data_IF_284650255158
#
_entry.id   IF_284650255158
#
_cell.length_a   1.000
_cell.length_b   1.000
_cell.length_c   1.000
_cell.angle_alpha   90.00
_cell.angle_beta   90.00
_cell.angle_gamma   90.00
#
_symmetry.space_group_name_H-M   'P 1'
#
loop_
_entity.id
_entity.type
_entity.pdbx_description
1 polymer ?
#
# COMPACT_ATOMS: atom_id res chain seq x y z
N UNK A 1 0.54 0.85 -0.75
CA UNK A 1 1.56 -0.29 -1.80
C UNK A 1 1.32 -1.47 -1.06
N UNK A 2 2.32 -2.63 -1.34
CA UNK A 2 2.68 -3.46 -0.66
C UNK A 2 2.97 -3.33 0.47
N UNK A 3 3.58 -4.46 1.49
CA UNK A 3 4.94 -4.26 2.71
C UNK A 3 6.20 -4.25 1.70
N UNK A 4 6.68 -2.77 1.79
CA UNK A 4 8.62 -2.88 1.10
C UNK A 4 9.24 -1.96 1.92
N UNK A 5 10.32 -2.44 1.65
CA UNK A 5 11.79 -1.68 2.34
C UNK A 5 12.73 -1.94 1.13
N UNK A 6 13.31 -1.13 1.08
CA UNK A 6 14.88 -1.68 0.34
C UNK A 6 14.65 -1.82 -1.26
N UNK A 7 13.51 -1.40 -1.94
CA UNK A 7 12.71 -2.44 -3.03
C UNK A 7 12.91 -3.62 -3.25
N UNK A 8 12.25 -4.14 -1.93
CA UNK A 8 12.07 -5.46 -1.86
C UNK A 8 10.68 -5.56 -0.76
N UNK A 9 9.83 -6.60 -1.26
CA UNK A 9 8.56 -7.00 -1.09
C UNK A 9 8.59 -7.46 0.02
N UNK A 10 7.75 -7.51 1.37
CA UNK A 10 7.56 -8.09 2.67
C UNK A 10 6.42 -8.33 3.08
N UNK A 11 5.72 -8.82 1.99
CA UNK A 11 4.50 -9.49 2.18
C UNK A 11 4.16 -10.48 3.46
N UNK A 12 3.16 -10.58 4.23
CA UNK A 12 2.91 -11.75 5.60
C UNK A 12 3.23 -13.21 4.83
N UNK A 13 1.99 -13.10 3.99
CA UNK A 13 2.12 -14.34 2.80
C UNK A 13 1.37 -13.50 1.24
N UNK A 14 1.17 -14.68 0.44
CA UNK A 14 0.72 -14.29 -0.83
C UNK A 14 -0.40 -14.29 -1.18
N UNK A 15 -1.35 -14.55 0.26
CA UNK A 15 -2.84 -14.60 0.27
C UNK A 15 -3.18 -13.13 1.65
N UNK A 16 -2.61 -13.29 2.62
CA UNK A 16 -2.59 -12.46 3.34
C UNK A 16 -1.59 -11.31 3.30
N UNK A 17 -1.30 -10.43 2.71
CA UNK A 17 0.08 -9.73 2.39
C UNK A 17 0.29 -8.65 3.79
N UNK A 18 -0.86 -8.49 3.84
CA UNK A 18 -0.83 -7.42 5.39
C UNK A 18 -0.86 -8.01 6.91
N UNK A 19 -0.74 -9.58 6.88
CA UNK A 19 -0.99 -9.71 8.32
C UNK A 19 0.37 -10.55 8.71
N UNK A 20 1.27 -9.67 9.55
CA UNK A 20 2.45 -9.64 10.06
C UNK A 20 3.52 -9.47 9.51
N UNK A 21 3.65 -8.29 8.03
CA UNK A 21 4.37 -7.82 7.23
C UNK A 21 5.45 -7.89 7.78
N UNK A 22 7.10 -8.02 6.68
CA UNK A 22 8.19 -7.89 7.51
C UNK A 22 8.54 -6.76 6.96
N UNK A 23 8.15 -5.63 6.22
CA UNK A 23 8.25 -4.04 6.30
C UNK A 23 7.01 -3.25 6.66
N UNK A 24 6.66 -1.77 6.46
CA UNK A 24 5.88 -1.28 6.80
C UNK A 24 5.14 -0.80 5.31
N UNK A 25 3.74 -0.90 5.57
CA UNK A 25 2.68 -0.45 4.25
C UNK A 25 2.98 0.92 4.42
N UNK A 26 2.59 1.50 2.91
CA UNK A 26 3.05 2.96 2.85
C UNK A 26 1.51 3.09 2.04
N UNK A 27 0.54 3.98 2.37
CA UNK A 27 -0.49 4.61 1.97
C UNK A 27 -0.11 6.04 1.22
N UNK A 28 -0.70 6.60 0.13
CA UNK A 28 0.01 7.86 0.12
C UNK A 28 -1.78 8.24 -0.15
N UNK A 29 -2.28 9.02 0.21
CA UNK A 29 -3.80 10.05 0.79
C UNK A 29 -3.41 11.35 0.51
N UNK A 30 -3.10 12.17 -0.74
CA UNK A 30 -2.83 13.27 -1.71
C UNK A 30 -4.12 14.01 -1.94
N UNK A 31 -5.04 13.41 -2.46
CA UNK A 31 -6.14 13.74 -3.17
C UNK A 31 -7.64 14.58 -2.64
N UNK A 32 -7.72 15.19 -1.80
CA UNK A 32 -8.79 15.83 -1.04
C UNK A 32 -9.42 16.64 -2.15
N UNK A 33 -8.42 17.54 -3.30
CA UNK A 33 -9.23 18.42 -3.74
C UNK A 33 -8.27 19.41 -4.02
N UNK A 34 -8.28 19.46 -5.22
CA UNK A 34 -7.38 20.89 -6.30
C UNK A 34 -8.26 21.38 -7.37
N UNK A 35 -7.79 22.05 -7.72
CA UNK A 35 -8.25 23.63 -8.83
C UNK A 35 -7.58 22.83 -9.98
N UNK A 36 -6.37 22.29 -9.81
CA UNK A 36 -6.19 21.67 -11.00
C UNK A 36 -6.31 19.77 -10.50
N UNK A 37 -6.58 19.59 -12.02
CA UNK A 37 -7.05 18.07 -12.20
C UNK A 37 -5.55 17.62 -11.43
N UNK A 38 -5.81 16.02 -11.32
CA UNK A 38 -4.62 15.23 -10.81
C UNK A 38 -3.67 14.99 -11.91
N UNK A 39 -2.22 14.97 -11.93
CA UNK A 39 -1.55 14.21 -12.67
C UNK A 39 -1.36 12.74 -12.98
N UNK A 40 -1.84 12.24 -14.44
CA UNK A 40 -1.93 10.99 -14.66
C UNK A 40 -0.85 10.41 -14.21
N UNK A 41 -1.38 8.74 -13.72
CA UNK A 41 -0.43 7.84 -13.47
C UNK A 41 0.34 7.48 -14.64
N UNK A 42 1.81 7.07 -14.77
CA UNK A 42 2.30 6.47 -15.67
C UNK A 42 1.50 4.94 -16.16
N UNK A 43 1.40 4.81 -17.54
CA UNK A 43 0.85 3.63 -17.73
C UNK A 43 1.44 2.44 -16.88
N UNK A 44 2.53 2.59 -16.90
CA UNK A 44 3.41 1.11 -16.14
C UNK A 44 3.05 1.17 -14.64
N UNK A 45 2.68 0.45 -14.19
CA UNK A 45 2.35 0.04 -12.76
C UNK A 45 3.81 -0.59 -12.49
N UNK A 46 4.28 0.24 -11.28
CA UNK A 46 5.44 -0.35 -10.41
C UNK A 46 5.04 -1.62 -9.63
N UNK A 47 5.58 -3.08 -9.42
CA UNK A 47 5.54 -3.99 -8.90
C UNK A 47 4.95 -3.98 -7.27
N UNK A 48 5.44 -2.89 -7.20
CA UNK A 48 5.06 -2.75 -5.09
C UNK A 48 3.90 -1.58 -5.24
N UNK A 49 3.38 -1.25 -6.37
CA UNK A 49 2.00 -0.68 -6.15
C UNK A 49 0.91 -1.88 -6.01
N UNK A 50 0.52 -1.91 -5.11
CA UNK A 50 -0.90 -2.59 -5.00
C UNK A 50 -1.68 -1.88 -4.90
N UNK A 51 -2.61 -0.80 -5.04
CA UNK A 51 -3.75 -0.19 -5.78
C UNK A 51 -3.11 1.22 -5.62
N UNK A 52 -3.87 2.02 -6.67
CA UNK A 52 -3.60 3.33 -6.97
C UNK A 52 -4.96 3.90 -7.69
N UNK A 53 -5.07 4.86 -7.63
CA UNK A 53 -6.59 5.77 -7.85
C UNK A 53 -6.36 7.12 -8.07
N UNK A 54 -6.71 8.24 -9.47
CA UNK A 54 -6.75 9.22 -9.67
C UNK A 54 -8.17 10.22 -8.65
N UNK A 55 -9.36 9.41 -8.36
CA UNK A 55 -9.69 10.17 -7.91
C UNK A 55 -9.78 11.28 -6.70
N UNK A 56 -10.46 12.18 -6.50
CA UNK A 56 -10.92 12.74 -5.35
C UNK A 56 -11.28 11.78 -4.78
N UNK A 57 -11.08 12.29 -3.07
CA UNK A 57 -11.16 11.57 -2.16
C UNK A 57 -10.40 11.49 -0.29
N UNK A 58 -10.62 11.20 -0.01
CA UNK A 58 -10.15 10.72 1.58
C UNK A 58 -9.84 9.26 1.93
N UNK A 59 -9.16 9.38 3.23
CA UNK A 59 -8.79 7.80 4.17
C UNK A 59 -9.47 7.97 5.50
N UNK A 60 -9.97 6.75 5.58
CA UNK A 60 -10.41 6.79 6.98
C UNK A 60 -9.67 5.22 7.18
N UNK A 61 -9.00 5.91 8.35
CA UNK A 61 -8.44 4.91 9.55
C UNK A 61 -9.17 4.47 10.86
N UNK A 62 -9.06 3.02 11.05
CA UNK A 62 -9.56 2.79 12.47
C UNK A 62 -8.99 1.59 12.82
N UNK A 63 -8.65 1.64 14.62
CA UNK A 63 -7.73 1.02 15.33
C UNK A 63 -8.87 0.31 16.03
N UNK A 64 -9.00 -1.07 15.63
CA UNK A 64 -10.21 -1.96 16.15
C UNK A 64 -9.68 -2.60 17.52
N UNK A 65 -8.35 -2.57 17.80
CA UNK A 65 -7.81 -3.52 18.59
C UNK A 65 -6.34 -3.26 18.72
N UNK A 66 -5.43 -3.52 19.81
CA UNK A 66 -3.84 -3.35 19.62
C UNK A 66 -3.33 -4.10 18.45
N UNK A 67 -3.88 -5.38 17.41
CA UNK A 67 -3.25 -6.13 16.90
C UNK A 67 -3.73 -5.89 15.44
N UNK A 68 -4.93 -5.01 15.23
CA UNK A 68 -5.69 -4.83 14.45
C UNK A 68 -6.17 -3.60 13.82
N UNK A 69 -5.36 -2.81 12.48
CA UNK A 69 -6.02 -1.53 11.57
C UNK A 69 -6.58 -1.98 10.25
N UNK A 70 -8.07 -1.14 10.43
CA UNK A 70 -8.69 -1.36 9.57
C UNK A 70 -8.33 0.17 8.58
N UNK A 71 -7.91 -0.13 7.52
CA UNK A 71 -7.90 1.43 6.50
C UNK A 71 -8.63 1.14 5.25
N UNK A 72 -9.13 2.12 4.45
CA UNK A 72 -10.08 2.19 3.55
C UNK A 72 -9.95 3.57 2.50
N UNK A 73 -10.07 3.63 1.70
CA UNK A 73 -10.13 5.15 0.96
C UNK A 73 -11.62 4.94 0.43
N UNK A 74 -11.94 6.41 0.46
CA UNK A 74 -13.24 6.87 0.04
C UNK A 74 -13.34 7.41 -1.34
N UNK A 75 -13.86 7.67 -2.47
CA UNK A 75 -13.76 8.50 -3.64
C UNK A 75 -15.11 9.25 -3.62
N UNK A 76 -14.84 10.53 -3.56
CA UNK A 76 -15.67 11.98 -3.71
C UNK A 76 -15.89 11.46 -5.16
N UNK A 77 -15.27 11.68 -5.88
CA UNK A 77 -15.87 11.47 -7.16
C UNK A 77 -16.44 10.51 -7.71
N UNK A 78 -16.48 9.35 -7.00
CA UNK A 78 -17.46 7.67 -7.45
C UNK A 78 -18.79 7.99 -5.57
N UNK A 79 -19.04 9.41 -5.26
CA UNK A 79 -19.90 9.89 -4.21
C UNK A 79 -20.15 9.22 -3.12
N UNK A 80 -18.50 8.36 -2.57
CA UNK A 80 -18.08 8.45 -0.86
C UNK A 80 -18.26 6.94 -1.32
N UNK A 81 -18.09 6.14 -2.53
CA UNK A 81 -17.81 4.89 -2.22
C UNK A 81 -16.24 4.54 -1.92
N UNK A 82 -16.35 3.15 -1.59
CA UNK A 82 -15.32 3.11 -0.99
C UNK A 82 -14.66 2.39 -2.29
N UNK A 83 -13.36 2.47 -2.71
CA UNK A 83 -12.56 1.60 -3.61
C UNK A 83 -11.29 1.06 -3.53
N UNK A 84 -10.71 1.47 -2.42
CA UNK A 84 -9.93 0.69 -1.86
C UNK A 84 -9.83 -0.06 0.04
N UNK A 85 -9.95 -1.12 0.34
CA UNK A 85 -9.66 -1.36 1.75
C UNK A 85 -8.73 -2.41 2.38
N UNK A 86 -8.16 -2.35 3.04
CA UNK A 86 -7.38 -3.72 3.79
C UNK A 86 -6.94 -3.66 5.31
N UNK A 87 -6.86 -4.74 5.79
CA UNK A 87 -6.46 -4.39 7.69
C UNK A 87 -5.37 -5.21 7.48
N UNK A 88 -4.19 -4.31 8.10
CA UNK A 88 -3.26 -4.68 8.46
C UNK A 88 -3.55 -5.43 9.84
N UNK A 89 -2.73 -6.51 10.27
CA UNK A 89 -2.65 -7.12 11.43
C UNK A 89 -1.13 -7.33 11.85
N UNK A 90 -0.90 -6.67 13.08
CA UNK A 90 0.39 -7.28 13.66
C UNK A 90 0.30 -7.77 15.01
N UNK A 91 0.86 -9.16 15.34
CA UNK A 91 0.25 -10.08 16.20
C UNK A 91 1.13 -9.71 16.84
N UNK A 92 2.48 -9.15 16.86
CA UNK A 92 3.94 -8.70 17.62
C UNK A 92 4.46 -6.94 17.69
N UNK A 93 4.24 -6.24 18.69
CA UNK A 93 4.82 -5.02 17.97
C UNK A 93 6.60 -4.62 17.85
N UNK A 94 7.32 -5.50 17.78
CA UNK A 94 8.65 -5.75 17.57
C UNK A 94 9.20 -4.86 16.18
N UNK A 95 10.30 -4.60 16.39
CA UNK A 95 11.34 -4.39 15.13
C UNK A 95 11.07 -5.14 14.17
N UNK A 96 11.36 -4.78 12.76
CA UNK A 96 11.55 -5.53 12.01
C UNK A 96 12.67 -5.69 11.66
N UNK A 97 12.73 -7.18 11.40
CA UNK A 97 14.28 -8.25 11.28
C UNK A 97 14.33 -8.46 9.95
N UNK A 98 15.25 -8.13 9.10
CA UNK A 98 15.52 -8.25 7.99
C UNK A 98 16.11 -9.87 7.91
N UNK A 99 16.31 -10.51 8.70
CA UNK A 99 16.61 -11.89 8.72
C UNK A 99 15.72 -12.97 8.53
N UNK A 100 14.36 -12.58 9.55
CA UNK A 100 13.21 -13.29 9.35
C UNK A 100 12.51 -13.63 8.52
N UNK A 101 12.20 -12.45 7.15
CA UNK A 101 11.17 -12.51 6.35
C UNK A 101 12.04 -12.31 5.17
N UNK A 102 11.80 -13.48 4.66
CA UNK A 102 11.99 -14.10 3.01
C UNK A 102 11.10 -12.94 2.16
N UNK A 103 12.28 -11.89 1.74
CA UNK A 103 11.48 -11.06 0.73
C UNK A 103 11.49 -10.99 -0.88
N UNK A 104 10.19 -10.64 -1.50
CA UNK A 104 10.41 -10.67 -3.17
C UNK A 104 11.31 -9.47 -3.74
N UNK A 105 12.65 -10.29 -3.87
CA UNK A 105 13.30 -8.75 -4.82
C UNK A 105 13.06 -8.45 -6.19
N UNK A 106 12.35 -7.24 -5.99
CA UNK A 106 11.85 -6.05 -7.66
C UNK A 106 13.11 -6.49 -8.32
N UNK A 107 13.35 -7.12 -9.96
CA UNK A 107 14.29 -6.84 -10.76
C UNK A 107 14.18 -5.53 -11.56
N UNK A 108 14.57 -4.61 -11.70
CA UNK A 108 14.82 -3.42 -12.54
C UNK A 108 14.70 -3.93 -14.22
N UNK A 109 15.56 -4.53 -14.52
CA UNK A 109 16.21 -5.24 -15.58
C UNK A 109 14.82 -5.50 -15.97
N UNK A 110 13.94 -6.34 -15.71
CA UNK A 110 12.95 -6.80 -15.94
C UNK A 110 11.70 -6.07 -16.57
N UNK A 111 11.86 -5.24 -16.01
CA UNK A 111 10.82 -3.92 -16.03
C UNK A 111 11.19 -2.98 -17.17
N UNK A 112 12.08 -3.06 -17.77
CA UNK A 112 12.25 -2.00 -18.67
C UNK A 112 12.64 -0.53 -18.30
N UNK A 113 13.13 -0.28 -17.24
CA UNK A 113 13.71 0.28 -16.26
C UNK A 113 15.27 0.31 -16.78
N UNK A 114 16.11 1.40 -17.68
CA UNK A 114 17.68 1.57 -17.76
C UNK A 114 17.85 2.65 -16.56
N UNK A 115 19.18 2.50 -15.70
CA UNK A 115 19.30 3.90 -14.98
C UNK A 115 20.40 4.80 -16.34
#
# INVERSE_FOLDING_TARGET
>A
LWPIYNWTIFNGSLNEPYKNPGAPTHVISGSAGCFSKHNPFLNQTQLYSAFRSDDYGYSRMKIINSTHLYMEQVSDDQGGKIIDSFTLIREKHEPYSYHKHKGIKIDYKSIGYHH
#
